data_IF_211262339716
#
_entry.id   IF_211262339716
#
_cell.length_a   1.000
_cell.length_b   1.000
_cell.length_c   1.000
_cell.angle_alpha   90.00
_cell.angle_beta   90.00
_cell.angle_gamma   90.00
#
_symmetry.space_group_name_H-M   'P 1'
#
loop_
_entity.id
_entity.type
_entity.pdbx_description
1 polymer ?
#
# COMPACT_ATOMS: atom_id res chain seq x y z
N UNK A 1 -1.87 -7.00 14.63
CA UNK A 1 -3.40 -6.61 15.04
C UNK A 1 -3.71 -5.52 14.28
N UNK A 2 -5.04 -5.19 13.90
CA UNK A 2 -5.34 -3.49 13.39
C UNK A 2 -5.57 -2.64 14.05
N UNK A 3 -5.21 -1.77 14.07
CA UNK A 3 -5.16 -0.45 14.51
C UNK A 3 -5.35 0.74 14.03
N UNK A 4 -5.84 1.91 14.33
CA UNK A 4 -6.18 3.32 13.48
C UNK A 4 -4.86 4.25 13.97
N UNK A 5 -4.71 3.77 15.34
CA UNK A 5 -3.63 4.62 15.84
C UNK A 5 -2.11 3.96 15.37
N UNK A 6 -1.36 5.51 14.76
CA UNK A 6 0.05 5.01 14.24
C UNK A 6 0.88 6.09 14.99
N UNK A 7 0.54 6.55 15.64
CA UNK A 7 1.24 7.58 17.15
C UNK A 7 2.58 7.24 17.35
N UNK A 8 2.73 5.81 17.76
CA UNK A 8 4.02 5.18 17.71
C UNK A 8 4.93 4.57 16.43
N UNK A 9 4.08 4.93 15.86
CA UNK A 9 5.03 4.20 14.46
C UNK A 9 5.79 5.16 13.63
N UNK A 10 6.74 4.84 12.64
CA UNK A 10 7.59 5.67 12.21
C UNK A 10 6.87 6.51 11.34
N UNK A 11 7.50 7.77 10.92
CA UNK A 11 6.60 8.93 10.40
C UNK A 11 6.66 8.51 9.32
N UNK A 12 6.88 7.79 8.14
CA UNK A 12 6.66 6.86 6.87
C UNK A 12 4.54 6.38 7.18
N UNK A 13 4.83 5.79 8.23
CA UNK A 13 3.44 4.92 8.51
C UNK A 13 2.53 6.00 9.20
N UNK A 14 2.93 7.02 9.69
CA UNK A 14 2.24 8.65 10.30
C UNK A 14 1.03 9.21 8.90
N UNK A 15 2.11 9.57 7.49
CA UNK A 15 1.69 9.76 6.95
C UNK A 15 -0.10 9.61 6.21
N UNK A 16 -0.73 10.09 6.15
CA UNK A 16 -2.16 10.00 5.48
C UNK A 16 -2.52 9.85 3.90
N UNK A 17 -0.79 11.06 3.35
CA UNK A 17 -1.61 10.85 1.98
C UNK A 17 0.53 10.30 1.10
N UNK A 18 0.45 10.08 -0.04
CA UNK A 18 0.84 10.54 -0.57
C UNK A 18 1.34 10.61 -2.15
N UNK A 19 2.35 11.15 -2.74
CA UNK A 19 2.36 11.80 -4.15
C UNK A 19 3.09 10.83 -4.42
N UNK A 20 3.12 10.35 -6.16
CA UNK A 20 3.90 9.66 -6.40
C UNK A 20 3.78 10.75 -7.96
N UNK A 21 5.44 11.04 -8.40
CA UNK A 21 5.23 12.27 -9.70
C UNK A 21 6.64 11.46 -10.74
N UNK A 22 6.68 11.43 -11.58
CA UNK A 22 7.48 10.69 -12.20
C UNK A 22 7.40 11.80 -14.02
N UNK A 23 8.88 11.66 -14.49
CA UNK A 23 8.85 12.82 -15.73
C UNK A 23 9.33 11.56 -16.90
N UNK A 24 9.56 11.46 -17.75
CA UNK A 24 10.17 10.34 -18.69
C UNK A 24 11.36 11.09 -19.17
N UNK A 25 12.24 9.97 -19.32
CA UNK A 25 13.97 10.79 -19.51
C UNK A 25 13.84 10.40 -21.52
N UNK A 26 12.88 10.27 -22.26
CA UNK A 26 12.46 9.75 -23.57
C UNK A 26 11.14 10.88 -24.30
N UNK A 27 11.85 11.64 -25.06
CA UNK A 27 10.70 12.67 -25.89
C UNK A 27 9.51 11.12 -26.23
N UNK A 28 8.35 11.47 -25.88
CA UNK A 28 7.29 10.57 -26.67
C UNK A 28 7.38 10.89 -27.80
N UNK A 29 7.47 10.25 -28.95
CA UNK A 29 7.23 10.30 -30.17
C UNK A 29 5.44 10.54 -30.32
N UNK A 30 5.29 12.27 -30.04
CA UNK A 30 4.19 12.13 -30.60
C UNK A 30 3.73 11.53 -31.75
N UNK A 31 2.63 10.60 -31.70
CA UNK A 31 1.65 9.87 -32.66
C UNK A 31 1.64 10.65 -34.10
N UNK A 32 2.35 10.84 -34.92
CA UNK A 32 2.00 11.63 -35.67
C UNK A 32 1.45 10.77 -36.81
N UNK A 33 0.25 11.39 -37.37
CA UNK A 33 -0.51 10.50 -38.12
C UNK A 33 0.20 9.97 -39.62
N UNK A 34 0.19 8.60 -39.77
CA UNK A 34 0.43 8.11 -41.00
C UNK A 34 -0.31 8.95 -41.96
N UNK A 35 0.99 9.36 -42.86
CA UNK A 35 0.89 10.44 -44.19
C UNK A 35 0.87 9.31 -45.34
N UNK A 36 0.12 8.76 -45.59
CA UNK A 36 0.08 7.89 -47.19
C UNK A 36 1.76 8.28 -47.89
N UNK A 37 2.50 6.88 -47.84
CA UNK A 37 3.51 6.87 -49.27
C UNK A 37 3.20 8.44 -50.49
N UNK A 38 3.78 8.74 -50.61
CA UNK A 38 4.22 9.62 -52.13
C UNK A 38 5.68 9.50 -51.73
N UNK A 39 5.73 8.35 -53.24
CA UNK A 39 6.58 8.04 -53.64
C UNK A 39 6.98 9.29 -54.86
N UNK A 40 7.92 9.90 -55.05
CA UNK A 40 9.52 10.01 -56.07
C UNK A 40 10.31 11.22 -55.90
N UNK A 41 11.22 11.04 -56.25
CA UNK A 41 12.26 12.08 -56.84
C UNK A 41 12.67 12.56 -55.35
N UNK A 42 13.93 12.62 -55.15
CA UNK A 42 15.70 12.66 -56.09
C UNK A 42 16.34 14.03 -56.16
N UNK A 43 17.07 13.63 -54.54
CA UNK A 43 18.13 14.69 -54.50
C UNK A 43 19.25 14.14 -53.22
N UNK A 44 20.27 14.45 -53.90
CA UNK A 44 21.67 14.32 -52.79
C UNK A 44 21.37 14.51 -51.66
N UNK A 45 22.51 13.73 -50.58
CA UNK A 45 22.14 13.93 -49.39
C UNK A 45 23.37 15.21 -48.59
N UNK A 46 22.58 15.06 -47.38
CA UNK A 46 23.32 16.07 -47.03
C UNK A 46 23.17 15.62 -45.26
N UNK A 47 23.94 14.74 -44.61
CA UNK A 47 24.39 15.33 -43.25
C UNK A 47 23.19 15.60 -42.11
N UNK A 48 22.40 14.30 -41.69
CA UNK A 48 20.93 14.78 -40.55
C UNK A 48 20.91 13.92 -39.54
N UNK A 49 22.14 13.37 -39.12
CA UNK A 49 22.36 12.46 -37.49
C UNK A 49 22.44 13.26 -36.29
N UNK A 50 22.94 14.58 -36.23
CA UNK A 50 23.47 15.37 -35.24
C UNK A 50 21.63 15.96 -34.67
N UNK A 51 20.89 15.85 -35.09
CA UNK A 51 19.44 16.48 -34.74
C UNK A 51 19.07 15.87 -33.46
N UNK A 52 18.78 14.47 -33.89
CA UNK A 52 18.22 13.57 -32.89
C UNK A 52 18.98 13.39 -31.26
N UNK A 53 20.22 13.75 -31.40
CA UNK A 53 21.33 12.90 -30.42
C UNK A 53 20.90 13.82 -29.32
N UNK A 54 21.33 15.50 -30.04
CA UNK A 54 21.09 16.27 -29.18
C UNK A 54 19.31 16.67 -28.48
N UNK A 55 18.44 16.61 -29.03
CA UNK A 55 17.32 16.34 -28.46
C UNK A 55 17.14 15.35 -27.02
N UNK A 56 17.57 14.07 -27.19
CA UNK A 56 17.57 13.46 -26.56
C UNK A 56 18.58 13.44 -25.13
N UNK A 57 19.48 14.42 -25.54
CA UNK A 57 20.30 14.36 -24.03
C UNK A 57 19.72 16.08 -23.12
N UNK A 58 18.80 16.65 -24.01
CA UNK A 58 18.34 17.82 -23.97
C UNK A 58 17.16 17.39 -22.66
N UNK A 59 16.18 16.55 -23.33
CA UNK A 59 15.08 15.54 -22.38
C UNK A 59 15.48 15.30 -21.32
N UNK A 60 16.76 14.44 -21.06
CA UNK A 60 17.44 13.42 -19.97
C UNK A 60 17.67 14.99 -19.21
N UNK A 61 18.62 16.24 -19.46
CA UNK A 61 18.72 17.50 -18.70
C UNK A 61 17.46 17.40 -17.70
N UNK A 62 16.32 17.91 -18.44
CA UNK A 62 15.28 18.49 -18.16
C UNK A 62 14.62 17.87 -17.30
N UNK A 63 14.49 16.30 -17.55
CA UNK A 63 14.19 15.11 -16.90
C UNK A 63 14.93 15.12 -15.26
N UNK A 64 16.44 15.28 -15.33
CA UNK A 64 17.03 15.49 -14.10
C UNK A 64 16.90 16.26 -13.25
N UNK A 65 16.35 17.79 -14.31
CA UNK A 65 16.47 18.93 -13.52
C UNK A 65 15.22 19.08 -12.60
N UNK A 66 14.30 18.58 -13.38
CA UNK A 66 12.35 18.29 -12.62
C UNK A 66 12.58 17.85 -11.59
N UNK A 67 13.41 16.56 -11.47
CA UNK A 67 13.59 15.65 -10.45
C UNK A 67 14.60 16.22 -9.29
N UNK A 68 15.46 17.06 -9.38
CA UNK A 68 15.77 17.65 -8.34
C UNK A 68 14.85 18.70 -7.94
N UNK A 69 14.11 19.84 -8.43
CA UNK A 69 13.44 20.73 -7.99
C UNK A 69 11.84 19.90 -7.51
N UNK A 70 11.44 18.91 -8.10
CA UNK A 70 10.29 18.35 -6.90
C UNK A 70 10.86 17.72 -5.77
N UNK A 71 12.02 16.89 -5.86
CA UNK A 71 12.61 16.75 -4.62
C UNK A 71 12.79 17.97 -3.25
N UNK A 72 13.13 18.75 -4.07
CA UNK A 72 13.23 20.07 -2.98
C UNK A 72 12.36 20.70 -2.84
N UNK A 73 11.33 20.81 -3.81
CA UNK A 73 9.60 21.08 -3.22
C UNK A 73 8.75 20.24 -2.47
N UNK A 74 9.21 18.79 -2.51
CA UNK A 74 8.37 17.82 -1.81
C UNK A 74 9.25 17.46 -0.58
N UNK A 75 10.33 18.28 -0.33
CA UNK A 75 11.08 18.33 1.29
C UNK A 75 10.70 19.56 1.94
N UNK A 76 9.72 20.66 1.38
CA UNK A 76 10.09 21.98 1.74
C UNK A 76 8.46 22.58 1.98
N UNK A 77 7.14 21.45 1.53
CA UNK A 77 5.94 21.49 1.13
C UNK A 77 5.47 21.21 2.60
N UNK A 78 4.62 22.24 3.51
CA UNK A 78 4.03 22.10 4.65
C UNK A 78 3.38 20.37 4.70
N UNK A 79 3.37 19.96 5.39
CA UNK A 79 2.80 18.77 6.36
C UNK A 79 3.83 17.35 5.18
N UNK A 80 5.30 17.84 4.52
CA UNK A 80 6.31 16.81 4.36
C UNK A 80 6.59 16.08 5.45
N UNK A 81 6.69 14.83 5.33
CA UNK A 81 6.57 13.59 6.23
C UNK A 81 8.02 12.77 5.87
N UNK A 82 7.82 12.75 4.55
CA UNK A 82 9.12 11.78 4.55
C UNK A 82 8.84 11.54 2.82
N UNK A 83 10.26 11.69 2.11
CA UNK A 83 10.03 11.49 0.70
C UNK A 83 11.24 10.47 0.17
N UNK A 84 11.46 9.97 -0.87
CA UNK A 84 12.35 9.20 -1.69
C UNK A 84 12.34 9.67 -3.27
N UNK A 85 13.36 9.11 -3.95
CA UNK A 85 13.17 9.21 -5.57
C UNK A 85 13.73 7.78 -6.20
N UNK A 86 13.22 7.39 -6.68
CA UNK A 86 13.37 6.26 -7.88
C UNK A 86 13.30 6.79 -9.38
N UNK A 87 14.09 5.70 -9.99
CA UNK A 87 14.77 6.02 -11.16
C UNK A 87 13.97 4.57 -12.01
N UNK A 88 13.45 4.13 -13.13
CA UNK A 88 13.20 3.09 -13.52
C UNK A 88 13.72 3.12 -15.11
N UNK A 89 14.47 1.86 -15.54
CA UNK A 89 15.07 2.04 -16.79
C UNK A 89 13.89 1.40 -17.88
N UNK A 90 13.31 0.22 -17.07
CA UNK A 90 12.19 -0.19 -17.80
C UNK A 90 10.45 -0.10 -17.63
N UNK A 91 10.03 -0.59 -18.25
CA UNK A 91 9.48 -0.31 -19.59
C UNK A 91 9.92 1.19 -20.08
N UNK A 92 9.77 2.07 -19.43
CA UNK A 92 10.26 3.08 -19.98
C UNK A 92 11.45 3.52 -18.68
N UNK A 93 11.95 4.59 -19.33
CA UNK A 93 13.06 5.20 -18.50
C UNK A 93 12.38 6.75 -18.01
N UNK A 94 12.26 6.54 -16.44
CA UNK A 94 11.67 7.40 -15.88
C UNK A 94 12.44 8.01 -14.94
N UNK A 95 12.50 9.17 -14.01
CA UNK A 95 12.82 9.22 -12.82
C UNK A 95 11.77 10.19 -12.16
N UNK A 96 11.28 9.46 -10.54
CA UNK A 96 10.60 10.11 -9.81
C UNK A 96 10.20 10.18 -8.86
N UNK A 97 9.58 11.02 -7.64
CA UNK A 97 9.46 10.72 -6.93
C UNK A 97 8.22 10.84 -5.78
N UNK A 98 8.63 10.10 -4.62
CA UNK A 98 7.46 9.91 -3.81
C UNK A 98 7.74 10.56 -2.52
N UNK A 99 6.13 11.18 -2.36
CA UNK A 99 6.47 12.13 -1.34
C UNK A 99 5.27 11.85 -0.29
N UNK A 100 5.45 11.75 0.86
CA UNK A 100 4.62 11.57 2.38
C UNK A 100 3.97 12.75 2.92
N UNK A 101 2.64 12.77 2.86
CA UNK A 101 2.32 13.74 3.27
C UNK A 101 1.62 13.59 4.60
N UNK A 102 1.11 14.23 5.36
CA UNK A 102 0.09 14.28 6.46
C UNK A 102 -0.96 14.77 6.09
N UNK A 103 -1.67 15.01 5.05
CA UNK A 103 -3.00 14.77 4.40
C UNK A 103 -2.81 14.84 3.18
N UNK A 104 -4.45 14.26 2.91
CA UNK A 104 -4.79 14.03 1.04
C UNK A 104 -5.21 15.47 0.92
N UNK A 105 -5.08 16.83 1.04
CA UNK A 105 -4.84 18.17 0.29
C UNK A 105 -3.79 18.37 0.08
N UNK A 106 -3.03 18.45 1.07
CA UNK A 106 -1.35 18.86 0.70
C UNK A 106 -0.77 17.69 -0.09
N UNK A 107 -1.40 16.77 -0.33
CA UNK A 107 -0.92 15.70 -1.47
C UNK A 107 -1.20 16.19 -2.98
N UNK A 108 -2.81 16.30 -3.22
CA UNK A 108 -3.22 16.77 -3.96
C UNK A 108 -2.73 18.41 -4.40
N UNK A 109 -2.79 19.41 -3.68
CA UNK A 109 -1.87 20.20 -3.85
C UNK A 109 -0.13 20.03 -4.55
N UNK A 110 0.44 19.55 -3.95
CA UNK A 110 1.34 18.84 -4.53
C UNK A 110 1.67 18.16 -5.53
N UNK A 111 0.56 17.54 -6.03
CA UNK A 111 0.37 16.57 -7.27
C UNK A 111 0.42 17.54 -8.73
N UNK A 112 -0.74 19.03 -8.44
CA UNK A 112 -0.59 19.82 -9.38
C UNK A 112 0.27 20.58 -9.36
N UNK A 113 1.16 21.06 -8.11
CA UNK A 113 2.08 21.52 -8.30
C UNK A 113 3.28 21.37 -9.49
N UNK A 114 3.62 19.62 -8.66
CA UNK A 114 4.62 19.20 -9.49
C UNK A 114 4.45 18.89 -11.43
N UNK A 115 2.79 18.80 -11.57
CA UNK A 115 2.42 18.38 -12.68
C UNK A 115 2.94 19.93 -13.32
N UNK A 116 2.56 21.11 -12.86
CA UNK A 116 2.33 22.05 -13.48
C UNK A 116 4.00 22.89 -13.46
N UNK A 117 5.34 21.91 -13.01
CA UNK A 117 6.61 22.29 -13.29
C UNK A 117 7.40 21.58 -14.53
N UNK A 118 6.30 20.94 -15.08
CA UNK A 118 7.28 20.37 -16.23
C UNK A 118 7.89 20.88 -17.19
N UNK A 119 7.65 22.17 -17.36
CA UNK A 119 8.75 23.09 -18.44
C UNK A 119 8.99 22.35 -19.69
N UNK A 120 7.76 22.10 -20.25
CA UNK A 120 7.82 20.85 -21.73
C UNK A 120 8.29 19.44 -21.79
N UNK A 121 8.36 18.83 -20.34
CA UNK A 121 8.19 17.72 -20.09
C UNK A 121 6.91 17.01 -19.60
N UNK A 122 6.47 15.94 -20.17
CA UNK A 122 5.18 15.22 -19.69
C UNK A 122 5.46 14.48 -18.32
N UNK A 123 4.59 15.32 -17.21
CA UNK A 123 4.69 14.90 -15.88
C UNK A 123 3.44 14.24 -15.21
N UNK A 124 3.37 12.98 -15.08
CA UNK A 124 2.40 12.31 -14.73
C UNK A 124 2.46 12.12 -12.40
N UNK A 125 1.31 11.93 -12.09
CA UNK A 125 0.96 11.89 -11.05
C UNK A 125 0.22 11.15 -10.37
N UNK A 126 0.01 11.15 -9.22
CA UNK A 126 -0.84 9.42 -8.84
C UNK A 126 -0.62 10.41 -7.12
N UNK A 127 -2.28 10.29 -6.77
CA UNK A 127 -2.19 10.52 -5.20
C UNK A 127 -2.81 8.94 -4.53
N UNK A 128 -2.24 8.95 -3.50
CA UNK A 128 -2.93 7.98 -2.60
C UNK A 128 -3.33 8.12 -1.38
N UNK A 129 -4.02 7.94 -0.90
CA UNK A 129 -4.84 8.18 0.63
C UNK A 129 -4.79 6.56 1.21
N UNK A 130 -4.15 6.93 2.33
CA UNK A 130 -3.87 5.85 3.08
C UNK A 130 -5.26 4.89 3.92
N UNK A 131 -5.75 4.11 4.01
CA UNK A 131 -6.83 2.93 4.37
C UNK A 131 -6.42 3.80 6.60
N UNK A 132 -8.12 4.15 6.76
CA UNK A 132 -8.22 4.83 7.81
C UNK A 132 -7.52 3.43 8.79
N UNK A 133 -7.38 2.04 8.44
CA UNK A 133 -6.76 0.95 9.47
C UNK A 133 -5.95 0.37 8.62
N UNK A 134 -4.53 0.31 9.57
CA UNK A 134 -3.71 -0.73 8.97
C UNK A 134 -3.13 -1.82 9.86
N UNK A 135 -2.25 -2.06 9.70
CA UNK A 135 -1.40 -3.35 10.48
C UNK A 135 -0.42 -2.80 11.64
N UNK A 136 -0.45 -2.72 12.67
CA UNK A 136 0.62 -2.66 13.50
C UNK A 136 1.03 -3.65 14.57
N UNK A 137 2.36 -4.36 15.11
CA UNK A 137 2.55 -4.97 16.52
C UNK A 137 3.93 -4.62 16.63
N UNK A 138 4.08 -5.29 18.45
CA UNK A 138 5.01 -5.02 18.89
C UNK A 138 5.16 -3.23 19.57
N UNK A 139 6.76 -2.72 19.08
CA UNK A 139 7.40 -1.42 20.22
C UNK A 139 6.31 -0.22 19.11
N UNK A 140 5.88 -0.69 17.84
CA UNK A 140 5.22 0.79 17.48
C UNK A 140 3.64 0.80 17.84
N UNK A 141 3.15 -0.20 18.67
CA UNK A 141 1.53 -0.29 18.73
C UNK A 141 1.18 0.65 20.15
N UNK A 142 0.05 1.32 20.40
CA UNK A 142 -0.25 1.76 21.29
C UNK A 142 -0.82 1.03 22.17
N UNK A 143 -1.54 0.21 22.31
CA UNK A 143 -1.67 -1.03 23.34
C UNK A 143 -0.87 -2.07 24.08
N UNK A 144 0.52 -1.27 23.32
CA UNK A 144 1.59 -2.73 23.90
C UNK A 144 2.77 -3.20 23.29
N UNK A 145 3.67 -3.75 24.13
CA UNK A 145 5.07 -4.41 22.97
C UNK A 145 4.59 -5.90 22.59
N UNK A 146 3.83 -6.22 22.67
CA UNK A 146 3.27 -7.91 22.60
C UNK A 146 2.75 -8.03 20.81
N UNK A 147 3.70 -8.98 20.17
CA UNK A 147 4.29 -9.37 19.02
C UNK A 147 2.81 -10.10 18.33
N UNK A 148 1.98 -9.78 17.39
CA UNK A 148 0.86 -10.47 17.48
C UNK A 148 0.84 -10.35 15.92
N UNK A 149 -0.01 -11.19 15.08
CA UNK A 149 -0.64 -10.72 13.70
C UNK A 149 -2.49 -10.83 13.50
N UNK A 150 -2.83 -10.59 12.93
CA UNK A 150 -4.60 -10.23 12.68
C UNK A 150 -4.79 -10.96 12.52
N UNK A 151 -6.14 -12.23 13.04
CA UNK A 151 -6.71 -13.86 13.07
C UNK A 151 -6.97 -13.97 11.80
N UNK A 152 -7.22 -12.83 10.76
CA UNK A 152 -8.12 -12.69 9.32
C UNK A 152 -7.53 -11.92 8.45
N UNK A 153 -7.15 -12.40 6.92
CA UNK A 153 -7.06 -11.38 6.31
C UNK A 153 -8.14 -10.75 5.74
N UNK A 154 -7.43 -9.46 5.50
CA UNK A 154 -8.60 -8.33 4.92
C UNK A 154 -9.10 -8.98 3.47
N UNK A 155 -11.08 -8.61 3.63
CA UNK A 155 -11.87 -9.42 2.48
C UNK A 155 -11.21 -8.75 1.11
N UNK A 156 -11.35 -9.52 0.30
CA UNK A 156 -11.32 -9.03 -1.30
C UNK A 156 -12.51 -8.62 -1.72
N UNK A 157 -12.61 -7.76 -3.02
CA UNK A 157 -13.83 -7.63 -3.28
C UNK A 157 -14.95 -8.53 -3.67
N UNK A 158 -14.67 -9.71 -4.48
CA UNK A 158 -15.24 -10.51 -4.52
C UNK A 158 -15.50 -11.78 -3.22
N UNK A 159 -15.14 -11.70 -2.16
CA UNK A 159 -15.09 -12.22 -0.63
C UNK A 159 -16.14 -11.39 0.06
N UNK A 160 -16.34 -10.03 -0.21
CA UNK A 160 -17.88 -8.99 0.38
C UNK A 160 -18.98 -9.13 -0.58
N UNK A 161 -18.42 -8.93 -1.61
CA UNK A 161 -19.74 -9.16 -2.39
C UNK A 161 -20.64 -10.62 -2.52
N UNK A 162 -19.83 -11.49 -2.02
CA UNK A 162 -20.54 -12.65 -1.39
C UNK A 162 -20.73 -12.85 -0.31
N UNK A 163 -20.76 -12.53 1.00
CA UNK A 163 -20.54 -12.26 2.26
C UNK A 163 -19.77 -13.82 2.91
N UNK A 164 -18.82 -13.94 1.93
CA UNK A 164 -17.94 -15.15 3.06
C UNK A 164 -16.85 -14.44 3.64
N UNK A 165 -16.51 -15.10 4.53
CA UNK A 165 -15.90 -14.80 5.59
C UNK A 165 -13.77 -14.82 4.70
N UNK A 166 -13.15 -14.22 5.18
CA UNK A 166 -12.16 -14.21 5.12
C UNK A 166 -11.16 -15.22 5.69
N UNK A 167 -10.11 -16.31 5.00
CA UNK A 167 -9.28 -17.46 5.56
C UNK A 167 -8.72 -16.63 7.01
N UNK A 168 -8.51 -17.59 7.64
CA UNK A 168 -7.44 -17.31 8.32
C UNK A 168 -5.93 -17.05 8.22
N UNK A 169 -5.65 -16.12 9.02
CA UNK A 169 -3.69 -16.01 8.46
C UNK A 169 -2.76 -17.24 9.54
N UNK A 170 -4.04 -18.21 10.35
CA UNK A 170 -3.15 -19.07 10.83
C UNK A 170 -3.84 -20.06 10.89
N UNK A 171 -4.31 -20.54 9.63
CA UNK A 171 -5.13 -22.03 9.47
C UNK A 171 -3.95 -22.96 9.95
N UNK A 172 -4.35 -23.77 11.36
CA UNK A 172 -3.85 -25.01 11.06
C UNK A 172 -3.96 -25.72 10.24
N UNK A 173 -5.00 -26.00 9.17
CA UNK A 173 -5.11 -27.07 8.23
C UNK A 173 -4.38 -27.28 7.65
N UNK A 174 -3.97 -25.70 7.25
CA UNK A 174 -2.94 -25.75 5.79
C UNK A 174 -1.25 -26.49 6.13
N UNK A 175 -0.90 -25.92 7.75
CA UNK A 175 0.43 -26.58 8.31
C UNK A 175 -0.11 -27.93 8.27
N UNK A 176 -0.69 -28.73 8.51
CA UNK A 176 -0.69 -30.07 8.53
C UNK A 176 -0.49 -30.91 7.62
N UNK A 177 -1.04 -30.87 6.10
CA UNK A 177 -1.25 -30.87 4.69
C UNK A 177 0.34 -30.46 3.60
N UNK A 178 0.94 -29.85 5.00
CA UNK A 178 2.40 -28.97 3.64
C UNK A 178 3.15 -30.54 3.86
N UNK A 179 2.97 -31.35 4.92
CA UNK A 179 4.09 -32.95 4.77
C UNK A 179 3.44 -33.61 4.27
N UNK A 180 2.55 -33.59 3.45
CA UNK A 180 1.99 -35.15 2.51
C UNK A 180 1.33 -35.02 1.04
N UNK A 181 1.30 -33.22 0.49
CA UNK A 181 0.88 -33.65 -0.76
C UNK A 181 2.10 -33.21 -1.78
N UNK A 182 2.93 -34.77 -2.23
CA UNK A 182 3.27 -34.80 -3.01
C UNK A 182 1.93 -36.14 -3.86
N UNK A 183 1.02 -35.84 -4.60
CA UNK A 183 0.83 -36.16 -5.67
C UNK A 183 -0.61 -35.17 -6.01
N UNK A 184 -0.61 -35.36 -7.70
CA UNK A 184 -1.61 -35.61 -8.25
C UNK A 184 -3.06 -34.62 -8.37
N UNK A 185 -2.96 -33.63 -9.43
CA UNK A 185 -4.23 -32.69 -8.97
C UNK A 185 -3.52 -31.61 -10.72
N UNK A 186 -3.97 -32.58 -11.81
CA UNK A 186 -3.98 -31.47 -13.32
C UNK A 186 -5.32 -30.78 -13.15
N UNK A 187 -5.48 -29.77 -12.60
CA UNK A 187 -6.65 -28.93 -12.69
C UNK A 187 -5.75 -27.55 -14.41
N UNK A 188 -7.03 -27.57 -15.34
CA UNK A 188 -6.81 -27.05 -16.29
C UNK A 188 -6.12 -25.61 -16.32
N UNK A 189 -4.80 -25.49 -16.97
CA UNK A 189 -4.04 -24.67 -17.33
C UNK A 189 -4.48 -23.63 -18.67
N UNK A 190 -5.55 -22.69 -17.75
CA UNK A 190 -5.61 -21.50 -18.85
C UNK A 190 -4.10 -21.00 -19.45
N UNK A 191 -4.39 -20.89 -20.73
CA UNK A 191 -3.75 -20.42 -21.10
C UNK A 191 -2.64 -19.12 -20.41
N UNK A 192 -1.80 -18.92 -20.05
CA UNK A 192 -1.29 -17.79 -19.48
C UNK A 192 -0.97 -16.66 -20.92
N UNK A 193 -1.48 -15.39 -20.79
CA UNK A 193 -1.52 -14.59 -21.13
C UNK A 193 -0.24 -14.07 -20.96
N UNK A 194 0.42 -13.42 -21.78
CA UNK A 194 1.94 -12.44 -21.80
C UNK A 194 2.27 -12.22 -20.65
N UNK A 195 3.41 -12.22 -19.87
CA UNK A 195 3.42 -11.53 -18.91
C UNK A 195 3.77 -9.84 -19.22
N UNK A 196 3.08 -9.26 -18.61
CA UNK A 196 2.88 -7.65 -18.77
C UNK A 196 4.15 -7.42 -18.01
N UNK A 197 5.20 -6.24 -18.27
CA UNK A 197 6.27 -5.86 -18.49
C UNK A 197 5.85 -4.86 -16.89
N UNK A 198 6.81 -5.34 -15.45
CA UNK A 198 6.46 -4.44 -14.68
C UNK A 198 6.28 -2.92 -14.99
N UNK A 199 5.21 -2.18 -14.55
CA UNK A 199 4.66 -0.92 -14.63
C UNK A 199 5.58 0.01 -13.63
N UNK A 200 4.75 1.13 -14.04
CA UNK A 200 5.22 2.85 -13.20
C UNK A 200 4.30 2.48 -11.62
N UNK A 201 5.22 3.20 -10.78
CA UNK A 201 4.24 3.56 -9.51
C UNK A 201 3.46 4.78 -9.74
N UNK A 202 3.55 5.41 -10.63
CA UNK A 202 2.47 6.56 -11.09
C UNK A 202 1.18 5.85 -11.66
N UNK A 203 1.13 4.43 -12.35
CA UNK A 203 -0.20 3.78 -12.73
C UNK A 203 -0.77 3.02 -11.75
N UNK A 204 0.31 3.11 -10.19
CA UNK A 204 -0.76 1.85 -9.21
C UNK A 204 -1.90 3.19 -8.55
N UNK A 205 -3.23 1.83 -8.36
CA UNK A 205 -4.30 2.42 -7.23
C UNK A 205 -4.53 1.89 -6.09
N UNK A 206 -3.13 1.10 -5.95
CA UNK A 206 -2.86 0.40 -4.74
C UNK A 206 -1.33 0.08 -4.24
N UNK A 207 -0.69 0.55 -3.09
CA UNK A 207 0.32 0.53 -2.29
C UNK A 207 0.13 -0.21 -0.69
N UNK A 208 1.36 -0.44 -0.74
CA UNK A 208 1.84 -1.08 1.11
C UNK A 208 3.08 -0.29 1.44
N UNK A 209 2.94 0.52 2.11
CA UNK A 209 4.05 0.58 3.00
C UNK A 209 4.19 -0.21 4.35
N UNK A 210 5.41 -0.66 4.67
CA UNK A 210 5.44 -0.98 6.01
C UNK A 210 6.96 -1.39 6.39
N UNK A 211 7.43 -1.52 8.08
CA UNK A 211 8.47 -1.82 8.15
C UNK A 211 8.49 -2.73 9.05
N UNK A 212 9.91 -3.40 9.63
CA UNK A 212 9.76 -4.34 10.60
C UNK A 212 10.95 -4.21 11.54
N UNK A 213 11.17 -3.21 12.89
CA UNK A 213 12.29 -3.42 13.46
C UNK A 213 13.26 -4.46 13.87
N UNK A 214 14.08 -4.99 13.28
CA UNK A 214 14.62 -6.25 13.75
C UNK A 214 15.93 -6.00 14.71
N UNK A 215 15.85 -7.23 15.61
CA UNK A 215 16.88 -7.39 16.44
C UNK A 215 18.77 -6.80 15.94
N UNK A 216 18.59 -7.48 14.94
CA UNK A 216 20.31 -7.24 14.18
C UNK A 216 20.23 -8.17 13.13
N UNK A 217 21.46 -7.82 13.00
CA UNK A 217 22.47 -8.46 11.51
C UNK A 217 21.74 -10.08 11.32
N UNK A 218 22.48 -10.75 11.88
CA UNK A 218 21.40 -12.12 11.91
C UNK A 218 19.96 -11.95 11.33
N UNK A 219 19.28 -11.61 11.92
CA UNK A 219 17.72 -11.62 11.71
C UNK A 219 17.60 -10.99 10.43
N UNK A 220 18.78 -10.01 9.97
CA UNK A 220 18.51 -9.68 8.52
C UNK A 220 19.14 -10.97 7.33
N UNK A 221 19.94 -11.53 7.91
CA UNK A 221 20.64 -12.69 7.01
C UNK A 221 19.33 -14.05 6.73
N UNK A 222 19.01 -14.20 7.88
CA UNK A 222 17.54 -15.43 8.20
C UNK A 222 16.57 -14.56 6.93
N UNK A 223 16.29 -13.01 7.05
CA UNK A 223 15.37 -12.41 6.21
C UNK A 223 15.58 -12.35 4.94
N UNK A 224 16.81 -12.67 4.41
CA UNK A 224 17.03 -12.45 2.91
C UNK A 224 16.76 -13.96 2.20
N UNK A 225 16.74 -15.11 3.20
CA UNK A 225 16.75 -16.21 2.42
C UNK A 225 15.09 -16.72 2.27
N UNK A 226 14.46 -15.93 3.49
CA UNK A 226 12.56 -15.98 2.96
C UNK A 226 12.61 -14.56 2.03
N UNK A 227 12.53 -13.77 1.72
CA UNK A 227 12.60 -12.33 1.15
C UNK A 227 12.67 -12.38 -0.63
N UNK A 228 13.84 -13.25 -0.52
CA UNK A 228 14.08 -13.30 -1.84
C UNK A 228 13.23 -13.89 -2.74
N UNK A 229 13.00 -15.50 -2.56
CA UNK A 229 11.73 -15.95 -2.81
C UNK A 229 10.40 -15.61 -3.49
N UNK A 230 10.04 -14.61 -1.74
CA UNK A 230 8.27 -13.91 -1.94
C UNK A 230 8.54 -12.51 -3.07
N UNK A 231 9.74 -11.63 -3.36
CA UNK A 231 9.57 -11.19 -4.29
C UNK A 231 10.07 -11.29 -5.59
N UNK A 232 10.25 -12.63 -5.79
CA UNK A 232 10.78 -13.17 -6.93
C UNK A 232 9.33 -13.75 -7.39
N UNK A 233 8.25 -14.48 -6.34
CA UNK A 233 6.88 -14.78 -6.76
C UNK A 233 6.06 -13.26 -7.07
N UNK A 234 6.25 -12.33 -5.75
CA UNK A 234 5.75 -11.33 -6.08
C UNK A 234 6.14 -10.42 -7.41
N UNK A 235 6.72 -10.51 -8.55
CA UNK A 235 7.18 -9.84 -9.24
C UNK A 235 6.39 -10.82 -10.51
N UNK A 236 6.07 -11.82 -10.14
CA UNK A 236 5.39 -12.37 -10.92
C UNK A 236 3.67 -12.81 -10.97
N UNK A 237 3.26 -11.73 -10.23
CA UNK A 237 1.85 -11.58 -9.95
C UNK A 237 1.63 -10.65 -10.73
N UNK A 238 0.45 -11.02 -10.98
CA UNK A 238 -0.78 -10.18 -12.31
C UNK A 238 -0.95 -8.41 -11.54
N UNK A 239 -0.68 -7.45 -11.83
CA UNK A 239 -1.08 -6.60 -11.20
C UNK A 239 0.38 -6.28 -10.31
N UNK A 240 1.36 -6.46 -10.48
CA UNK A 240 3.03 -5.98 -9.72
C UNK A 240 3.26 -4.93 -10.38
N UNK A 241 3.74 -3.65 -10.14
CA UNK A 241 4.10 -2.66 -10.43
C UNK A 241 5.97 -2.40 -10.64
N UNK A 242 5.81 -2.09 -9.23
CA UNK A 242 6.93 -2.00 -8.53
C UNK A 242 7.71 -2.00 -7.24
N UNK A 243 8.08 -1.84 -6.27
CA UNK A 243 9.05 -2.07 -5.05
C UNK A 243 9.74 -1.36 -5.18
N UNK A 244 10.27 -1.02 -3.62
CA UNK A 244 11.58 -0.23 -2.91
C UNK A 244 11.66 -0.89 -1.64
N UNK A 245 13.03 -0.99 -1.41
CA UNK A 245 13.23 -1.30 0.31
C UNK A 245 14.11 -0.51 0.90
N UNK A 246 13.69 0.25 1.83
CA UNK A 246 14.58 1.58 2.50
C UNK A 246 14.85 0.89 3.71
N UNK A 247 15.67 1.44 4.13
CA UNK A 247 16.52 1.39 5.52
C UNK A 247 16.40 2.43 6.37
N UNK A 248 16.27 2.50 7.80
CA UNK A 248 15.91 3.39 9.40
C UNK A 248 17.11 2.88 10.27
N UNK A 249 18.08 3.38 10.78
CA UNK A 249 19.03 3.46 11.56
C UNK A 249 18.35 2.71 13.05
N UNK A 250 18.40 1.85 13.61
CA UNK A 250 19.72 0.97 13.46
C UNK A 250 19.55 -0.46 12.60
N UNK A 251 17.86 -0.87 12.83
CA UNK A 251 17.93 -2.07 12.39
C UNK A 251 16.37 -2.27 12.11
N UNK A 252 15.63 -1.16 11.46
CA UNK A 252 14.61 -1.12 10.93
C UNK A 252 14.76 -1.17 9.08
N UNK A 253 14.02 -2.38 8.79
CA UNK A 253 13.92 -2.17 7.15
C UNK A 253 12.69 -2.65 6.85
N UNK A 254 12.13 -1.65 5.99
CA UNK A 254 11.32 -0.95 5.25
C UNK A 254 10.76 -1.64 3.80
N UNK A 255 9.30 -1.84 3.24
CA UNK A 255 9.10 -2.12 1.84
C UNK A 255 8.49 -1.20 1.62
N UNK A 256 8.38 -0.49 0.39
CA UNK A 256 6.87 -0.05 -0.43
C UNK A 256 6.69 -1.52 -1.90
N UNK A 257 5.88 -1.58 -1.96
CA UNK A 257 5.07 -1.82 -3.11
C UNK A 257 3.78 -1.50 -3.80
N UNK A 258 4.21 -1.47 -4.95
CA UNK A 258 3.19 -0.64 -5.38
C UNK A 258 2.16 -1.78 -6.33
N UNK A 259 0.51 -1.75 -6.63
CA UNK A 259 -0.06 -2.78 -7.34
C UNK A 259 -1.00 -1.80 -8.17
N UNK A 260 -1.59 -2.52 -9.60
CA UNK A 260 -2.50 -1.94 -10.24
C UNK A 260 -3.65 -1.95 -9.47
N UNK A 261 -4.32 -2.79 -8.28
CA UNK A 261 -5.36 -2.77 -7.90
C UNK A 261 -5.27 -3.09 -6.61
N UNK A 262 -6.44 -2.56 -5.40
CA UNK A 262 -6.13 -3.23 -4.12
C UNK A 262 -6.56 -4.49 -3.82
N UNK A 263 -7.48 -5.16 -4.86
CA UNK A 263 -7.62 -6.76 -4.80
C UNK A 263 -6.14 -7.68 -5.12
N UNK A 264 -5.15 -6.98 -5.83
CA UNK A 264 -3.68 -7.81 -6.28
C UNK A 264 -2.68 -7.20 -5.05
N UNK A 265 -2.93 -6.53 -4.53
CA UNK A 265 -2.35 -6.14 -3.36
C UNK A 265 -2.49 -7.15 -2.15
N UNK A 266 -4.37 -7.20 -1.73
CA UNK A 266 -4.83 -7.98 -0.74
C UNK A 266 -4.70 -9.96 -1.08
N UNK A 267 -4.27 -10.20 -2.78
CA UNK A 267 -3.83 -11.16 -3.25
C UNK A 267 -2.13 -11.78 -2.60
N UNK A 268 -1.80 -10.37 -2.78
CA UNK A 268 -0.12 -10.59 -2.24
C UNK A 268 -0.55 -10.81 -1.23
N UNK A 269 -0.95 -10.27 -0.40
CA UNK A 269 -0.84 -10.55 1.12
C UNK A 269 -0.85 -11.76 1.40
N UNK A 270 -1.76 -12.68 0.71
CA UNK A 270 -2.30 -14.06 1.13
C UNK A 270 -1.43 -14.83 0.49
N UNK A 271 -0.24 -14.48 -0.36
CA UNK A 271 1.02 -15.75 -0.49
C UNK A 271 1.32 -16.58 0.55
N UNK A 272 1.46 -17.59 0.70
CA UNK A 272 2.19 -18.67 1.92
C UNK A 272 3.28 -17.66 2.44
N UNK A 273 4.30 -17.23 0.97
CA UNK A 273 5.77 -16.89 1.67
C UNK A 273 5.74 -15.71 2.28
N UNK A 274 4.77 -14.99 1.99
CA UNK A 274 3.86 -13.80 2.46
C UNK A 274 3.85 -14.04 3.88
N UNK A 275 2.89 -14.82 4.10
CA UNK A 275 2.19 -15.42 5.63
C UNK A 275 3.49 -15.98 6.19
N UNK A 276 4.27 -16.66 5.87
CA UNK A 276 5.45 -17.74 6.40
C UNK A 276 6.35 -16.63 6.91
N UNK A 277 6.55 -15.44 6.27
CA UNK A 277 7.41 -14.58 6.46
C UNK A 277 6.74 -13.43 7.86
N UNK A 278 5.86 -13.36 7.48
CA UNK A 278 4.87 -12.47 9.02
C UNK A 278 4.89 -13.41 10.26
N UNK A 279 4.65 -14.62 9.61
CA UNK A 279 4.46 -15.63 11.05
C UNK A 279 5.89 -15.51 11.66
N UNK A 280 7.05 -15.90 11.17
CA UNK A 280 8.71 -15.57 11.29
C UNK A 280 8.76 -14.33 11.94
N UNK A 281 8.43 -13.21 11.80
CA UNK A 281 8.67 -12.05 12.20
C UNK A 281 7.51 -11.99 13.69
N UNK A 282 6.88 -12.46 13.68
CA UNK A 282 5.59 -12.27 15.06
C UNK A 282 6.44 -13.44 16.04
N UNK A 283 6.80 -14.55 15.51
CA UNK A 283 6.86 -15.53 16.61
C UNK A 283 8.35 -14.78 17.97
N UNK A 284 7.20 -14.42 18.55
CA UNK A 284 7.72 -13.42 20.09
C UNK A 284 8.46 -12.50 19.85
N UNK A 285 9.30 -12.00 20.59
CA UNK A 285 10.48 -10.50 20.11
C UNK A 285 11.68 -11.29 19.25
N UNK A 286 11.65 -12.73 19.02
CA UNK A 286 13.10 -13.22 18.97
C UNK A 286 13.58 -12.63 17.85
N UNK A 287 13.07 -12.24 16.35
CA UNK A 287 13.29 -11.97 15.04
C UNK A 287 13.12 -10.72 14.71
N UNK A 288 12.01 -9.69 15.14
CA UNK A 288 11.90 -8.36 15.23
C UNK A 288 11.18 -8.22 16.71
N UNK A 289 11.11 -6.67 16.65
CA UNK A 289 10.58 -5.80 17.88
C UNK A 289 9.26 -5.21 17.88
N UNK A 290 9.12 -5.42 16.32
CA UNK A 290 7.81 -4.17 16.05
C UNK A 290 7.68 -4.35 14.46
N UNK A 291 6.69 -3.90 14.47
CA UNK A 291 6.27 -4.14 12.72
C UNK A 291 4.84 -3.02 12.25
N UNK A 292 4.62 -2.72 11.27
CA UNK A 292 3.90 -2.18 10.68
C UNK A 292 3.49 -2.31 9.08
N UNK A 293 2.24 -1.98 8.76
CA UNK A 293 2.11 -1.93 7.46
C UNK A 293 0.97 -1.14 7.60
N UNK A 294 0.50 -0.26 6.46
CA UNK A 294 -0.52 0.75 5.75
C UNK A 294 -0.52 0.89 4.20
N UNK A 295 -2.07 0.52 4.35
CA UNK A 295 -2.36 0.34 2.62
C UNK A 295 -2.26 1.74 2.62
N UNK A 296 -2.52 2.01 1.29
CA UNK A 296 -2.82 3.09 0.59
C UNK A 296 -3.24 3.25 -0.65
N UNK A 297 -4.40 3.91 -1.26
CA UNK A 297 -5.41 3.54 -2.31
C UNK A 297 -5.52 4.79 -2.69
N UNK A 298 -5.75 4.48 -4.32
CA UNK A 298 -6.11 5.77 -5.35
C UNK A 298 -7.47 6.75 -4.10
N UNK A 299 -6.73 8.11 -4.27
CA UNK A 299 -8.38 9.22 -4.24
C UNK A 299 -9.25 8.59 -5.02
N UNK A 300 -10.05 7.82 -5.01
CA UNK A 300 -11.05 7.64 -6.09
C UNK A 300 -11.96 9.20 -6.40
N UNK A 301 -12.31 9.87 -7.27
CA UNK A 301 -12.73 11.42 -7.14
C UNK A 301 -14.21 10.47 -7.07
N UNK A 302 -14.81 10.53 -6.00
CA UNK A 302 -16.17 10.35 -5.13
C UNK A 302 -16.49 9.13 -4.29
N UNK A 303 -15.58 8.97 -3.75
CA UNK A 303 -15.67 7.43 -2.44
C UNK A 303 -15.57 7.98 -1.36
N UNK A 304 -16.33 8.32 -0.30
CA UNK A 304 -16.30 8.49 1.14
C UNK A 304 -16.42 7.32 1.52
N UNK A 305 -15.36 5.93 2.28
CA UNK A 305 -15.88 5.05 3.53
C UNK A 305 -16.92 4.17 3.04
N UNK A 306 -17.36 3.68 2.16
CA UNK A 306 -17.87 2.06 2.77
C UNK A 306 -17.30 0.97 3.25
N UNK A 307 -16.98 1.14 4.82
CA UNK A 307 -16.08 -0.43 5.34
C UNK A 307 -16.19 0.25 6.94
N UNK A 308 -16.98 0.68 7.52
CA UNK A 308 -17.12 0.88 8.85
C UNK A 308 -18.20 -0.06 9.01
N UNK A 309 -18.03 -1.32 9.55
CA UNK A 309 -19.03 -2.15 10.57
C UNK A 309 -20.08 -1.35 11.36
N UNK A 310 -21.83 -2.07 10.39
CA UNK A 310 -22.46 -1.81 11.24
C UNK A 310 -22.39 -3.15 11.83
N UNK A 311 -21.57 -2.69 13.25
CA UNK A 311 -21.97 -3.58 14.48
C UNK A 311 -23.34 -3.43 14.76
N UNK A 312 -24.26 -4.57 14.64
CA UNK A 312 -25.65 -4.57 15.14
C UNK A 312 -25.06 -4.61 16.73
N UNK A 313 -25.86 -3.35 17.29
CA UNK A 313 -25.89 -3.29 18.69
C UNK A 313 -26.93 -4.35 18.93
N UNK A 314 -26.70 -5.15 19.32
CA UNK A 314 -27.58 -5.75 20.16
C UNK A 314 -28.35 -4.96 21.43
N UNK A 315 -29.76 -5.15 21.47
CA UNK A 315 -30.49 -4.69 22.22
C UNK A 315 -30.07 -4.85 23.63
N UNK A 316 -30.00 -4.45 24.67
CA UNK A 316 -30.02 -4.77 26.02
C UNK A 316 -31.84 -4.92 26.26
N UNK A 317 -31.59 -6.08 26.85
CA UNK A 317 -33.11 -6.51 27.63
C UNK A 317 -33.61 -5.28 28.57
N UNK A 318 -34.56 -4.35 28.79
CA UNK A 318 -34.46 -3.11 29.62
C UNK A 318 -35.65 -4.03 30.69
N UNK A 319 -35.27 -4.37 31.68
CA UNK A 319 -35.93 -5.11 32.63
C UNK A 319 -36.93 -4.01 33.20
N UNK A 320 -38.23 -4.11 33.02
CA UNK A 320 -38.88 -2.92 33.40
C UNK A 320 -39.14 -3.33 34.98
N UNK A 321 -39.19 -2.22 35.91
CA UNK A 321 -38.92 -2.13 37.49
C UNK A 321 -40.42 -2.16 37.60
N UNK A 322 -40.60 -2.86 38.66
CA UNK A 322 -42.33 -2.64 39.65
C UNK A 322 -41.59 -1.46 40.52
N UNK A 323 -43.02 -0.66 41.18
CA UNK A 323 -44.41 -0.69 41.29
C UNK A 323 -44.49 0.32 41.73
N UNK A 324 -45.64 1.20 41.29
CA UNK A 324 -46.04 2.39 41.67
C UNK A 324 -47.62 2.24 42.02
N UNK A 325 -48.36 1.63 43.54
CA UNK A 325 -49.14 2.09 43.98
C UNK A 325 -49.13 2.81 45.22
N UNK A 326 -50.02 4.23 44.65
CA UNK A 326 -50.38 4.88 46.02
C UNK A 326 -50.97 4.14 47.03
N UNK A 327 -50.31 4.88 48.26
CA UNK A 327 -50.95 4.39 49.48
C UNK A 327 -52.43 4.60 49.88
N UNK A 328 -53.16 4.11 50.58
CA UNK A 328 -54.24 4.60 51.54
C UNK A 328 -54.34 4.27 52.92
N UNK A 329 -54.09 5.03 54.08
CA UNK A 329 -53.99 4.94 55.49
C UNK A 329 -55.05 4.08 55.73
N UNK A 330 -55.00 3.22 56.43
CA UNK A 330 -55.98 3.12 58.21
C UNK A 330 -54.88 2.96 59.42
N UNK A 331 -55.52 3.50 59.93
CA UNK A 331 -55.35 3.75 61.87
C UNK A 331 -55.24 2.75 62.35
N UNK A 332 -54.53 2.55 63.61
CA UNK A 332 -54.83 2.00 64.53
C UNK A 332 -54.08 0.38 65.16
N UNK A 333 -53.50 0.41 66.25
CA UNK A 333 -53.83 -0.40 67.33
C UNK A 333 -53.34 0.22 68.55
N UNK A 334 -54.29 0.61 69.69
CA UNK A 334 -53.87 0.95 71.02
C UNK A 334 -55.10 1.68 71.90
N UNK A 335 -55.77 0.65 72.37
CA UNK A 335 -56.61 1.19 73.65
C UNK A 335 -57.31 0.14 74.50
N UNK A 336 -56.89 -0.39 75.68
CA UNK A 336 -56.71 -1.59 76.75
C UNK A 336 -58.55 -1.40 77.28
N UNK A 337 -58.63 -2.11 77.92
CA UNK A 337 -59.80 -2.26 79.13
C UNK A 337 -60.89 -2.88 79.01
N UNK A 338 -60.78 -4.40 79.36
CA UNK A 338 -61.99 -5.07 80.48
C UNK A 338 -62.27 -6.30 79.64
#
# INVERSE_FOLDING_TARGET
>A
MRTTDFSRAPRQARAAAMVVAEVAEVAELADAPDVPDARASGGSGTSGTSGTSGASADVRRAARSWARRARRTSATVDGAVWQTAYRLREPERVRGVIAYLETAEQALALAEALAADGRGATVRTRVLVAEESGYSNGVWRAEGPTMAHVERFTPVTREVERGVEPPLVADPRVTARGASSRRGGRAGRRPRGPVRAPGSPVDAHAMFIGATRYRGLRSWLVLSREWFPMVAKMRRMHGYLWHAVYWEAPFTLGTLAFFETRDDLLVFARLPEHRRLMQWITRGTRNGTGGYIRLHVAAEPGGATDGGDRVDVHRPVDDRGAPDTHGTADEHPGGASS
#
